data_IF_524006498829
#
_entry.id   IF_524006498829
#
_cell.length_a   1.000
_cell.length_b   1.000
_cell.length_c   1.000
_cell.angle_alpha   90.00
_cell.angle_beta   90.00
_cell.angle_gamma   90.00
#
_symmetry.space_group_name_H-M   'P 1'
#
loop_
_entity.id
_entity.type
_entity.pdbx_description
1 polymer ?
#
# COMPACT_ATOMS: atom_id res chain seq x y z
N UNK A 1 48.40 -27.56 9.97
CA UNK A 1 48.08 -27.39 8.30
C UNK A 1 47.12 -28.49 7.95
N UNK A 2 45.61 -27.80 8.16
CA UNK A 2 44.63 -28.56 7.33
C UNK A 2 43.35 -28.13 7.83
N UNK A 3 42.90 -26.41 7.20
CA UNK A 3 41.99 -26.36 6.13
C UNK A 3 40.73 -26.20 6.73
N UNK A 4 40.00 -24.89 6.35
CA UNK A 4 38.91 -24.66 5.97
C UNK A 4 37.34 -25.32 6.34
N UNK A 5 36.69 -24.41 7.16
CA UNK A 5 36.04 -22.91 7.41
C UNK A 5 34.99 -22.99 7.41
N UNK A 6 34.20 -22.76 8.58
CA UNK A 6 32.33 -22.69 8.71
C UNK A 6 31.91 -21.54 8.33
N UNK A 7 31.47 -21.70 7.10
CA UNK A 7 31.49 -20.81 6.17
C UNK A 7 29.64 -20.21 7.12
N UNK A 8 30.06 -18.59 7.28
CA UNK A 8 29.04 -17.86 7.40
C UNK A 8 27.90 -17.66 7.12
N UNK A 9 27.01 -18.37 7.03
CA UNK A 9 25.77 -17.82 7.21
C UNK A 9 24.75 -16.92 7.73
N UNK A 10 25.65 -15.50 7.02
CA UNK A 10 25.05 -14.35 7.40
C UNK A 10 23.46 -14.26 6.36
N UNK A 11 22.56 -14.30 7.35
CA UNK A 11 20.83 -13.81 6.76
C UNK A 11 21.32 -13.06 6.66
N UNK A 12 21.42 -11.86 5.74
CA UNK A 12 21.26 -10.91 5.22
C UNK A 12 20.05 -10.66 5.38
N UNK A 13 19.76 -9.79 6.42
CA UNK A 13 17.97 -8.95 6.67
C UNK A 13 18.32 -8.28 5.69
N UNK A 14 17.57 -8.58 4.31
CA UNK A 14 17.27 -7.80 3.38
C UNK A 14 16.17 -6.69 4.00
N UNK A 15 16.43 -5.92 4.84
CA UNK A 15 15.25 -4.41 5.41
C UNK A 15 15.20 -4.00 3.73
N UNK A 16 14.05 -4.69 3.05
CA UNK A 16 13.22 -3.97 2.21
C UNK A 16 13.17 -2.19 2.42
N UNK A 17 13.33 -1.30 1.64
CA UNK A 17 13.02 0.09 2.04
C UNK A 17 12.20 0.25 2.38
N UNK A 18 11.45 0.41 3.51
CA UNK A 18 9.79 0.76 3.77
C UNK A 18 9.48 1.74 2.30
N UNK A 19 8.91 1.29 1.32
CA UNK A 19 8.52 2.50 0.19
C UNK A 19 7.62 2.64 0.53
N UNK A 20 7.57 3.95 0.41
CA UNK A 20 5.83 4.58 0.29
C UNK A 20 4.80 3.84 -0.51
N UNK A 21 3.71 4.11 -0.25
CA UNK A 21 2.16 3.28 -1.02
C UNK A 21 2.54 4.83 -1.79
N UNK A 22 2.60 5.07 -3.04
CA UNK A 22 2.37 6.16 -3.91
C UNK A 22 1.56 5.68 -4.84
N UNK A 23 0.08 5.89 -4.81
CA UNK A 23 -1.16 5.80 -5.30
C UNK A 23 -1.57 6.40 -6.69
N UNK A 24 -1.65 5.50 -7.46
CA UNK A 24 -2.44 6.43 -8.78
C UNK A 24 -4.13 5.61 -9.71
N UNK A 25 -4.43 6.48 -9.28
CA UNK A 25 -6.24 6.37 -9.48
C UNK A 25 -6.46 6.30 -11.29
N UNK A 26 -6.23 4.74 -11.47
CA UNK A 26 -6.57 4.82 -13.39
C UNK A 26 -8.03 5.34 -13.35
N UNK A 27 -8.20 5.11 -14.65
CA UNK A 27 -9.73 5.30 -15.54
C UNK A 27 -10.16 4.07 -16.29
N UNK A 28 -9.40 3.77 -16.07
CA UNK A 28 -10.15 2.17 -17.14
C UNK A 28 -9.31 0.54 -15.75
N UNK A 29 -10.39 -0.01 -15.16
CA UNK A 29 -10.49 -1.36 -14.50
C UNK A 29 -8.92 -2.02 -15.05
N UNK A 30 -8.87 -2.22 -16.94
CA UNK A 30 -7.47 -3.17 -16.85
C UNK A 30 -6.58 -2.48 -16.88
N UNK A 31 -6.09 -1.45 -16.24
CA UNK A 31 -4.77 -0.95 -15.94
C UNK A 31 -4.75 -0.20 -14.31
N UNK A 32 -5.54 -0.92 -13.70
CA UNK A 32 -5.43 -1.34 -12.25
C UNK A 32 -4.95 -2.45 -11.46
N UNK A 33 -3.57 -2.52 -10.78
CA UNK A 33 -3.40 -3.56 -9.71
C UNK A 33 -4.51 -3.74 -8.58
N UNK A 34 -5.55 -3.57 -8.51
CA UNK A 34 -6.06 -3.78 -7.61
C UNK A 34 -7.52 -2.51 -7.42
N UNK A 35 -9.01 -3.54 -7.98
CA UNK A 35 -10.06 -2.96 -7.78
C UNK A 35 -10.46 -2.49 -6.02
N UNK A 36 -10.92 -0.84 -5.78
CA UNK A 36 -10.97 -0.24 -4.43
C UNK A 36 -12.70 0.24 -4.60
N UNK A 37 -13.10 0.09 -3.46
CA UNK A 37 -14.36 0.15 -3.05
C UNK A 37 -14.41 1.60 -2.10
N UNK A 38 -14.94 2.47 -2.30
CA UNK A 38 -14.92 3.61 -0.78
C UNK A 38 -15.78 3.08 0.01
N UNK A 39 -15.31 2.69 1.12
CA UNK A 39 -16.29 2.32 2.39
C UNK A 39 -16.92 3.28 2.95
N UNK A 40 -18.04 3.46 3.32
CA UNK A 40 -18.28 4.83 4.59
C UNK A 40 -17.92 4.84 5.64
N UNK A 41 -17.93 3.41 6.26
CA UNK A 41 -17.65 2.60 7.51
C UNK A 41 -16.51 1.95 7.71
N UNK A 42 -15.79 2.82 8.68
CA UNK A 42 -14.44 2.37 8.73
C UNK A 42 -14.53 0.97 9.39
N UNK A 43 -15.52 0.47 10.02
CA UNK A 43 -15.92 -0.70 11.06
C UNK A 43 -16.26 -1.46 9.37
N UNK A 44 -16.65 -1.53 8.64
CA UNK A 44 -16.82 -2.10 7.07
C UNK A 44 -15.69 -2.23 6.10
N UNK A 45 -14.71 -1.40 6.23
CA UNK A 45 -13.75 -1.55 5.33
C UNK A 45 -12.55 -2.07 6.13
N UNK A 46 -11.87 -3.37 4.78
CA UNK A 46 -10.93 -4.37 4.80
C UNK A 46 -9.24 -3.31 5.47
N UNK A 47 -9.30 -1.82 5.07
CA UNK A 47 -8.58 -0.90 5.35
C UNK A 47 -8.73 0.55 5.24
N UNK A 48 -7.81 1.37 6.56
CA UNK A 48 -8.40 2.65 6.50
C UNK A 48 -6.96 3.35 6.11
N UNK A 49 -7.39 3.94 5.19
CA UNK A 49 -5.93 5.08 4.70
C UNK A 49 -6.05 6.01 5.07
N UNK A 50 -5.04 6.86 5.25
CA UNK A 50 -4.87 8.26 5.63
C UNK A 50 -4.04 8.90 4.42
N UNK A 51 -4.41 9.88 3.47
CA UNK A 51 -4.19 10.86 2.55
C UNK A 51 -2.74 11.27 2.98
N UNK A 52 -1.70 11.26 2.98
CA UNK A 52 -0.06 12.02 3.39
C UNK A 52 -0.25 13.07 2.42
N UNK A 53 0.65 14.13 2.68
CA UNK A 53 1.07 15.51 1.35
C UNK A 53 2.20 15.34 0.97
N UNK A 54 2.89 14.57 1.59
CA UNK A 54 4.57 14.22 1.09
C UNK A 54 4.80 12.45 1.03
N UNK A 55 5.25 12.31 -0.06
CA UNK A 55 6.01 10.76 -0.47
C UNK A 55 6.60 10.04 0.62
N UNK A 56 7.54 11.21 1.15
CA UNK A 56 8.17 10.66 2.48
C UNK A 56 7.16 10.32 3.56
N UNK A 57 6.03 10.31 3.79
CA UNK A 57 5.37 9.75 4.76
C UNK A 57 4.74 8.94 4.58
N UNK A 58 4.39 8.56 3.63
CA UNK A 58 3.88 7.05 2.94
C UNK A 58 5.04 6.34 3.42
N UNK A 59 4.38 5.30 3.85
CA UNK A 59 5.05 3.99 3.84
C UNK A 59 4.29 2.49 3.61
N UNK A 60 4.31 1.87 3.07
CA UNK A 60 4.23 0.49 2.81
C UNK A 60 3.96 -0.09 4.12
N UNK A 61 2.74 -1.03 3.96
CA UNK A 61 2.12 -1.44 5.25
C UNK A 61 1.70 -0.68 6.81
N UNK A 62 1.65 0.82 6.27
CA UNK A 62 1.05 1.71 7.38
C UNK A 62 -0.18 2.48 7.27
N UNK A 63 -0.88 2.16 5.84
CA UNK A 63 -2.21 2.45 5.53
C UNK A 63 -2.08 3.86 5.51
N UNK A 64 -0.66 4.24 5.19
CA UNK A 64 -0.90 5.52 4.69
C UNK A 64 -0.37 5.88 3.25
N UNK A 65 -1.27 6.29 2.21
CA UNK A 65 -1.44 6.42 0.81
C UNK A 65 -0.75 8.47 0.63
N UNK A 66 0.39 8.55 -0.21
CA UNK A 66 0.38 9.14 -1.14
C UNK A 66 0.11 9.36 -2.42
N UNK A 67 -0.95 10.07 -3.17
CA UNK A 67 -1.31 10.12 -4.36
C UNK A 67 -0.47 10.93 -5.28
N UNK A 68 0.11 10.33 -6.43
CA UNK A 68 0.80 11.11 -7.37
C UNK A 68 0.01 11.11 -8.47
N UNK A 69 0.15 12.69 -9.43
CA UNK A 69 -0.52 12.70 -10.21
C UNK A 69 0.27 11.81 -12.03
N UNK A 70 0.95 11.24 -11.62
CA UNK A 70 1.32 10.32 -12.80
C UNK A 70 1.10 8.68 -12.70
N UNK A 71 0.94 7.79 -13.69
CA UNK A 71 1.30 6.34 -13.28
C UNK A 71 2.34 5.89 -13.47
N UNK A 72 3.14 6.40 -13.97
CA UNK A 72 4.91 6.16 -13.99
C UNK A 72 5.55 6.95 -12.52
N UNK A 73 5.06 7.28 -11.61
CA UNK A 73 5.14 7.83 -10.38
C UNK A 73 4.71 6.73 -9.40
N UNK A 74 3.66 6.42 -9.47
CA UNK A 74 3.18 5.17 -8.50
C UNK A 74 3.92 3.79 -8.49
N UNK A 75 3.69 3.16 -6.98
CA UNK A 75 3.95 2.02 -6.73
C UNK A 75 2.62 0.89 -7.19
N UNK A 76 1.79 1.32 -7.18
CA UNK A 76 0.38 0.44 -6.92
C UNK A 76 -1.09 1.65 -7.55
N UNK A 77 -1.30 1.07 -8.87
CA UNK A 77 -2.55 1.82 -9.42
C UNK A 77 -3.21 1.25 -8.78
N UNK A 78 -4.52 1.85 -8.73
CA UNK A 78 -6.32 1.74 -8.32
C UNK A 78 -7.23 2.25 -8.83
N UNK A 79 -8.23 1.38 -9.39
CA UNK A 79 -9.62 1.83 -9.59
C UNK A 79 -10.53 2.03 -8.91
N UNK A 80 -11.09 2.92 -8.84
CA UNK A 80 -12.42 3.30 -8.11
C UNK A 80 -13.81 2.25 -8.62
N UNK A 81 -14.40 0.86 -7.88
CA UNK A 81 -15.46 0.56 -8.28
C UNK A 81 -16.49 1.38 -7.71
N UNK A 82 -17.92 1.28 -8.27
CA UNK A 82 -19.23 1.66 -7.86
C UNK A 82 -19.73 0.77 -6.62
N UNK A 83 -19.68 -0.40 -7.30
CA UNK A 83 -20.06 -1.45 -6.14
C UNK A 83 -19.11 -2.47 -5.23
N UNK A 84 -19.55 -2.46 -3.86
CA UNK A 84 -18.68 -3.60 -3.46
C UNK A 84 -18.21 -4.72 -3.67
N UNK A 85 -19.51 -5.58 -4.85
CA UNK A 85 -19.11 -6.78 -5.06
C UNK A 85 -17.68 -7.18 -6.29
N UNK A 86 -17.67 -5.35 -6.91
CA UNK A 86 -16.48 -5.16 -8.12
C UNK A 86 -15.71 -5.40 -6.99
N UNK A 87 -15.05 -4.98 -6.33
CA UNK A 87 -13.83 -4.44 -5.08
C UNK A 87 -12.99 -5.95 -4.98
N UNK A 88 -11.71 -5.69 -4.93
CA UNK A 88 -10.74 -6.61 -4.42
C UNK A 88 -10.86 -6.27 -2.91
N UNK A 89 -10.93 -4.99 -2.74
CA UNK A 89 -10.51 -4.18 -1.47
C UNK A 89 -11.56 -3.16 -1.15
N UNK A 90 -12.10 -2.98 0.22
CA UNK A 90 -12.69 -1.89 0.85
C UNK A 90 -12.21 -0.95 1.55
N UNK A 91 -11.74 0.55 1.09
CA UNK A 91 -11.34 1.14 2.07
C UNK A 91 -12.05 2.36 1.88
N UNK A 92 -11.18 2.72 3.56
CA UNK A 92 -12.51 3.80 4.34
C UNK A 92 -10.93 4.88 4.37
N UNK A 93 -11.22 6.29 3.54
CA UNK A 93 -10.20 7.35 3.78
C UNK A 93 -10.61 8.07 5.40
N UNK A 94 -9.30 7.95 6.04
CA UNK A 94 -9.70 9.10 7.53
C UNK A 94 -8.41 9.74 7.45
N UNK A 95 -9.02 11.17 8.18
CA UNK A 95 -9.01 12.62 8.72
C UNK A 95 -7.68 11.99 9.55
N UNK A 96 -7.29 11.06 10.44
CA UNK A 96 -6.15 11.54 11.43
C UNK A 96 -5.02 9.99 11.07
N UNK A 97 -4.10 10.23 11.16
CA UNK A 97 -2.70 9.02 10.68
C UNK A 97 -2.81 8.05 11.91
N UNK A 98 -3.31 8.41 12.99
CA UNK A 98 -3.42 7.39 14.09
C UNK A 98 -4.59 6.36 13.75
N UNK A 99 -5.25 6.45 13.13
CA UNK A 99 -6.57 5.95 12.71
C UNK A 99 -6.25 4.77 11.31
N UNK A 100 -5.20 5.05 10.55
CA UNK A 100 -5.04 4.14 9.55
C UNK A 100 -4.31 2.99 9.80
N UNK A 101 -5.17 1.92 9.09
CA UNK A 101 -4.97 0.44 9.04
C UNK A 101 -4.59 -0.14 7.96
N UNK A 102 -3.76 -0.61 7.43
CA UNK A 102 -2.97 -1.33 6.34
C UNK A 102 -4.04 -2.31 6.33
N UNK A 103 -4.05 -2.89 4.72
CA UNK A 103 -5.30 -4.26 4.19
C UNK A 103 -4.67 -5.65 4.77
N UNK A 104 -3.21 -5.47 4.86
CA UNK A 104 -2.47 -6.99 5.54
C UNK A 104 -1.63 -6.65 6.47
N UNK A 105 -1.58 -7.33 7.23
CA UNK A 105 -0.57 -7.58 8.43
C UNK A 105 0.71 -8.71 7.39
#
# INVERSE_FOLDING_TARGET
MTRHGIAVLAFLGFCFPAHATKVFVVDYQSQADYKVYIEKHASKADCQIFLVKYASQAKRGSGKWFQVPYESQADVTVYLVKHQSQADLKIHFVDYQSQSKPCFM
#
